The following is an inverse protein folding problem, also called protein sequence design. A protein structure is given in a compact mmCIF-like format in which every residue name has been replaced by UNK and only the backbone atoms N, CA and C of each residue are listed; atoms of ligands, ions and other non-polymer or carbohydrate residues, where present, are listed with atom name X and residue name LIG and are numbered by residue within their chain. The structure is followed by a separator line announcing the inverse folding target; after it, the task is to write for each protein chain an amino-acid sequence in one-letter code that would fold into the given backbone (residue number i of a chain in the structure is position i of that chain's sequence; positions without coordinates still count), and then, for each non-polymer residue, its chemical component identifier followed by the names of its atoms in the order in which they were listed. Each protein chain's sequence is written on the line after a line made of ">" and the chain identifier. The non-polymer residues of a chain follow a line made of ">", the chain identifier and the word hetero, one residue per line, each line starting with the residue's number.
data_IF_902649716210
#
_entry.id   IF_902649716210
#
_cell.length_a   1.000
_cell.length_b   1.000
_cell.length_c   1.000
_cell.angle_alpha   90.00
_cell.angle_beta   90.00
_cell.angle_gamma   90.00
#
_symmetry.space_group_name_H-M   'P 1'
#
loop_
_entity.id
_entity.type
_entity.pdbx_description
1 polymer ?
#
# COMPACT_ATOMS: atom_id res chain seq x y z
N UNK A 1 22.38 -17.27 -18.80
CA UNK A 1 22.13 -16.87 -17.52
C UNK A 1 21.72 -18.52 -16.91
N UNK A 2 22.16 -18.78 -15.73
CA UNK A 2 21.85 -19.89 -14.49
C UNK A 2 20.74 -19.18 -13.47
N UNK A 3 19.64 -19.59 -13.68
CA UNK A 3 18.91 -19.25 -12.58
C UNK A 3 19.21 -20.26 -11.16
N UNK A 4 19.73 -19.20 -10.05
CA UNK A 4 19.79 -19.68 -9.15
C UNK A 4 18.53 -20.12 -8.45
N UNK A 5 18.39 -21.35 -8.30
CA UNK A 5 17.23 -22.21 -7.94
C UNK A 5 17.11 -22.06 -6.42
N UNK A 6 16.74 -21.53 -5.90
CA UNK A 6 16.97 -20.72 -4.35
C UNK A 6 16.33 -22.79 -3.93
N UNK A 7 17.35 -23.14 -3.27
CA UNK A 7 16.62 -24.32 -2.66
C UNK A 7 15.92 -24.30 -1.75
N UNK A 8 15.11 -24.64 -1.97
CA UNK A 8 13.51 -24.44 -1.29
C UNK A 8 14.53 -25.55 -0.02
N UNK A 9 14.13 -25.01 1.06
CA UNK A 9 14.19 -25.71 2.71
C UNK A 9 13.52 -27.54 2.47
N UNK A 10 14.56 -28.14 2.47
CA UNK A 10 14.39 -29.06 2.47
C UNK A 10 13.15 -30.20 3.30
N UNK A 11 12.34 -29.29 3.91
CA UNK A 11 11.29 -29.96 4.99
C UNK A 11 10.24 -29.70 4.97
N UNK A 12 9.88 -28.82 3.52
CA UNK A 12 8.21 -28.68 2.90
C UNK A 12 7.56 -30.31 2.98
N UNK A 13 6.93 -30.05 4.00
CA UNK A 13 6.09 -31.82 4.02
C UNK A 13 4.63 -31.08 3.22
N UNK A 14 4.74 -31.89 2.28
CA UNK A 14 3.69 -31.69 0.98
C UNK A 14 2.06 -32.29 1.47
N UNK A 15 2.18 -33.34 2.16
CA UNK A 15 1.70 -33.69 2.65
C UNK A 15 0.55 -33.25 4.52
N UNK A 16 1.35 -32.40 4.52
CA UNK A 16 0.37 -31.30 5.27
C UNK A 16 -0.94 -30.65 4.28
N UNK A 17 -2.36 -30.61 5.00
CA UNK A 17 -3.06 -30.54 4.17
C UNK A 17 -2.73 -28.48 3.82
N UNK A 18 -2.40 -27.75 4.81
CA UNK A 18 -1.79 -26.08 5.37
C UNK A 18 -1.34 -25.87 4.01
N UNK A 19 0.14 -26.66 4.14
CA UNK A 19 1.10 -26.51 2.63
C UNK A 19 0.36 -26.89 1.75
N UNK A 20 -0.12 -28.02 1.18
CA UNK A 20 -0.55 -28.12 -0.16
C UNK A 20 -1.72 -27.49 -0.29
N UNK A 21 -2.88 -26.83 0.39
CA UNK A 21 -2.99 -25.67 0.03
C UNK A 21 -2.48 -24.37 -0.21
N UNK A 22 -1.31 -23.70 0.07
CA UNK A 22 -0.89 -22.57 0.30
C UNK A 22 -0.36 -22.97 -0.95
N UNK A 23 0.14 -24.39 -1.53
CA UNK A 23 0.76 -24.64 -2.94
C UNK A 23 0.24 -24.30 -4.01
N UNK A 24 -1.57 -24.66 -3.63
CA UNK A 24 -2.27 -25.01 -4.90
C UNK A 24 -2.86 -23.12 -5.23
N UNK A 25 -2.80 -22.90 -4.35
CA UNK A 25 -3.27 -20.91 -4.02
C UNK A 25 -2.11 -20.45 -4.78
N UNK A 26 -0.45 -21.01 -4.76
CA UNK A 26 0.29 -20.20 -5.11
C UNK A 26 0.11 -20.64 -7.07
N UNK A 27 0.00 -21.50 -6.95
CA UNK A 27 0.15 -21.78 -8.57
C UNK A 27 -0.81 -21.75 -9.19
N UNK A 28 -2.13 -21.65 -8.36
CA UNK A 28 -3.52 -20.82 -9.00
C UNK A 28 -3.40 -19.54 -9.61
N UNK A 29 -2.41 -18.28 -8.62
CA UNK A 29 -1.99 -17.07 -8.78
C UNK A 29 -0.67 -17.27 -10.23
N UNK A 30 0.11 -17.95 -10.12
CA UNK A 30 1.10 -18.13 -11.13
C UNK A 30 0.81 -18.54 -12.36
N UNK A 31 -0.17 -19.56 -12.62
CA UNK A 31 -0.58 -19.90 -13.83
C UNK A 31 -1.82 -18.68 -14.26
N UNK A 32 -2.64 -18.24 -13.35
CA UNK A 32 -3.60 -17.36 -14.46
C UNK A 32 -2.79 -15.94 -14.64
N UNK A 33 -2.10 -15.59 -14.21
CA UNK A 33 -0.69 -15.06 -14.21
C UNK A 33 -0.58 -14.76 -15.62
N UNK A 34 0.59 -15.86 -15.84
CA UNK A 34 1.04 -16.36 -16.71
C UNK A 34 0.28 -16.41 -18.34
N UNK A 35 -1.31 -17.07 -17.94
CA UNK A 35 -1.97 -17.43 -19.26
C UNK A 35 -2.73 -15.94 -19.48
N UNK A 36 -2.73 -14.92 -18.73
CA UNK A 36 -3.20 -13.81 -18.72
C UNK A 36 -1.76 -12.66 -19.70
N UNK A 37 -0.79 -12.90 -19.29
CA UNK A 37 0.52 -12.02 -19.54
C UNK A 37 0.36 -12.41 -20.98
N UNK A 38 0.85 -13.91 -21.40
CA UNK A 38 1.14 -14.46 -21.98
C UNK A 38 -0.36 -14.55 -23.16
N UNK A 39 -1.44 -13.96 -22.83
CA UNK A 39 -2.90 -13.93 -23.82
C UNK A 39 -3.53 -15.42 -24.06
N UNK A 40 -3.00 -16.40 -23.06
CA UNK A 40 -3.47 -17.98 -23.47
C UNK A 40 -4.84 -18.23 -22.54
N UNK A 41 -6.02 -18.39 -23.44
CA UNK A 41 -7.56 -17.72 -22.44
C UNK A 41 -7.32 -19.61 -21.90
N UNK A 42 -7.17 -20.33 -22.39
CA UNK A 42 -7.00 -21.48 -22.21
C UNK A 42 -6.55 -21.89 -20.47
N UNK A 43 -5.06 -20.89 -20.16
CA UNK A 43 -5.00 -21.16 -19.42
C UNK A 43 -5.39 -20.20 -18.02
N UNK A 44 -5.53 -19.47 -18.77
CA UNK A 44 -6.23 -18.32 -17.31
C UNK A 44 -7.65 -18.87 -16.75
N UNK A 45 -8.02 -19.57 -17.85
CA UNK A 45 -9.69 -20.56 -17.14
C UNK A 45 -9.02 -21.61 -16.60
N UNK A 46 -7.80 -22.06 -16.94
CA UNK A 46 -7.65 -23.45 -15.49
C UNK A 46 -6.89 -22.51 -14.22
N UNK A 47 -6.44 -21.43 -14.37
CA UNK A 47 -6.01 -21.26 -13.10
C UNK A 47 -7.11 -20.59 -12.21
N UNK A 48 -7.96 -19.77 -13.01
CA UNK A 48 -9.55 -19.49 -12.30
C UNK A 48 -10.19 -20.63 -11.52
N UNK A 49 -10.74 -21.73 -12.37
CA UNK A 49 -10.91 -22.93 -11.51
C UNK A 49 -9.88 -23.46 -10.61
N UNK A 50 -8.65 -23.51 -10.46
CA UNK A 50 -7.98 -24.04 -9.51
C UNK A 50 -8.16 -22.89 -8.33
N UNK A 51 -8.41 -21.54 -8.59
CA UNK A 51 -9.14 -20.65 -7.60
C UNK A 51 -10.23 -20.88 -7.11
N UNK A 52 -11.13 -20.91 -7.74
CA UNK A 52 -12.52 -21.70 -7.09
C UNK A 52 -12.41 -22.71 -6.44
N UNK A 53 -11.35 -24.03 -6.49
CA UNK A 53 -11.53 -24.81 -5.59
C UNK A 53 -10.32 -24.24 -4.55
N UNK A 54 -9.42 -23.90 -4.27
CA UNK A 54 -8.68 -23.18 -3.29
C UNK A 54 -9.75 -22.35 -2.20
N UNK A 55 -10.50 -21.56 -2.93
CA UNK A 55 -11.65 -21.12 -2.62
C UNK A 55 -12.12 -21.80 -1.70
N UNK A 56 -12.62 -22.77 -1.93
CA UNK A 56 -13.35 -23.79 -1.09
C UNK A 56 -12.53 -24.65 -0.21
N UNK A 57 -11.77 -25.20 -0.59
CA UNK A 57 -10.60 -25.68 0.60
C UNK A 57 -10.61 -25.03 1.72
N UNK A 58 -9.72 -23.53 1.62
CA UNK A 58 -9.93 -22.19 2.28
C UNK A 58 -10.83 -22.21 3.58
N UNK A 59 -12.15 -22.31 2.70
CA UNK A 59 -13.80 -21.81 3.57
C UNK A 59 -13.90 -23.64 4.42
N UNK A 60 -13.05 -24.41 3.95
CA UNK A 60 -13.17 -25.83 5.18
C UNK A 60 -11.87 -25.45 5.97
N UNK A 61 -10.69 -25.27 5.95
CA UNK A 61 -9.57 -24.79 6.86
C UNK A 61 -10.30 -24.06 7.79
N UNK A 62 -11.19 -22.29 7.47
CA UNK A 62 -11.52 -21.66 8.20
C UNK A 62 -12.68 -22.11 9.27
N UNK A 63 -13.29 -23.22 9.15
CA UNK A 63 -14.43 -24.12 10.00
C UNK A 63 -13.46 -25.31 10.82
N UNK A 64 -12.21 -25.64 10.97
CA UNK A 64 -11.64 -25.51 11.81
C UNK A 64 -10.29 -25.28 12.76
N UNK A 65 -10.49 -25.55 13.81
CA UNK A 65 -10.50 -24.21 14.49
C UNK A 65 -8.37 -24.61 14.92
N UNK A 66 -7.94 -25.49 14.57
CA UNK A 66 -6.58 -25.76 14.59
C UNK A 66 -5.94 -25.32 13.13
N UNK A 67 -6.89 -25.62 11.61
CA UNK A 67 -6.45 -25.08 10.51
C UNK A 67 -6.41 -23.20 10.64
N UNK A 68 -7.72 -22.64 11.26
CA UNK A 68 -8.14 -21.48 10.73
C UNK A 68 -7.07 -20.12 10.86
N UNK A 69 -6.18 -20.35 11.70
CA UNK A 69 -4.70 -19.24 11.88
C UNK A 69 -3.69 -19.60 11.87
N UNK A 70 -3.53 -21.16 11.18
CA UNK A 70 -1.84 -21.00 10.41
C UNK A 70 -1.42 -19.68 9.54
N UNK A 71 -0.39 -20.30 9.67
CA UNK A 71 0.57 -19.72 8.91
C UNK A 71 0.32 -19.60 7.37
N UNK A 72 0.12 -21.23 7.34
CA UNK A 72 -0.06 -21.32 6.27
C UNK A 72 -1.80 -20.87 5.33
N UNK A 73 -2.27 -20.76 6.12
CA UNK A 73 -3.92 -20.42 5.93
C UNK A 73 -3.72 -18.73 5.85
N UNK A 74 -3.01 -18.15 6.40
CA UNK A 74 -2.87 -16.57 6.41
C UNK A 74 -2.28 -16.66 5.30
N UNK A 75 -1.00 -17.21 4.37
CA UNK A 75 -0.60 -16.78 3.34
C UNK A 75 -1.29 -17.16 2.13
N UNK A 76 -2.44 -17.89 2.37
CA UNK A 76 -3.49 -18.60 1.17
C UNK A 76 -4.22 -17.51 0.94
N UNK A 77 -4.81 -17.17 2.38
CA UNK A 77 -5.80 -15.93 2.08
C UNK A 77 -4.52 -14.69 1.83
N UNK A 78 -3.86 -14.23 2.08
CA UNK A 78 -2.79 -13.29 1.41
C UNK A 78 -2.71 -13.75 -0.31
N UNK A 79 -2.11 -14.90 -0.71
CA UNK A 79 -2.45 -15.20 -2.15
C UNK A 79 -3.74 -14.88 -2.92
N UNK A 80 -5.01 -15.44 -2.19
CA UNK A 80 -5.88 -15.04 -2.85
C UNK A 80 -6.52 -13.59 -3.09
N UNK A 81 -6.24 -12.85 -2.42
CA UNK A 81 -5.87 -11.10 -1.90
C UNK A 81 -5.31 -10.65 -3.38
N UNK A 82 -4.01 -11.41 -3.30
CA UNK A 82 -2.68 -10.57 -4.23
C UNK A 82 -3.64 -11.12 -5.71
N UNK A 83 -4.58 -12.37 -6.01
CA UNK A 83 -4.93 -12.75 -6.93
C UNK A 83 -6.05 -11.72 -7.43
N UNK A 84 -6.48 -11.57 -6.64
CA UNK A 84 -7.51 -9.93 -6.88
C UNK A 84 -6.92 -9.07 -6.78
N UNK A 85 -5.96 -8.61 -6.82
CA UNK A 85 -5.47 -7.05 -7.08
C UNK A 85 -5.06 -7.29 -8.56
N UNK A 86 -3.97 -8.50 -8.79
CA UNK A 86 -3.48 -8.39 -9.96
C UNK A 86 -4.28 -8.87 -11.34
N UNK A 87 -5.39 -9.62 -10.74
CA UNK A 87 -6.09 -10.81 -11.64
C UNK A 87 -7.68 -10.37 -11.50
N UNK A 88 -8.41 -9.20 -11.22
CA UNK A 88 -9.88 -8.92 -9.97
C UNK A 88 -10.78 -10.00 -10.66
N UNK A 89 -11.19 -10.53 -10.16
CA UNK A 89 -12.85 -11.79 -10.16
C UNK A 89 -13.63 -10.70 -10.44
N UNK A 90 -14.13 -9.63 -9.42
CA UNK A 90 -15.25 -8.75 -9.06
C UNK A 90 -14.61 -7.63 -8.36
N UNK A 91 -15.41 -6.54 -8.69
CA UNK A 91 -14.66 -4.95 -7.87
C UNK A 91 -14.88 -4.96 -6.32
N UNK A 92 -15.38 -5.70 -5.69
CA UNK A 92 -14.86 -6.09 -4.05
C UNK A 92 -14.81 -7.11 -3.18
N UNK A 93 -13.80 -8.19 -4.38
CA UNK A 93 -13.28 -9.14 -3.60
C UNK A 93 -12.54 -9.19 -2.96
N UNK A 94 -11.01 -8.30 -3.75
CA UNK A 94 -9.81 -7.85 -2.90
C UNK A 94 -10.45 -7.49 -1.49
N UNK A 95 -11.72 -6.58 -1.41
CA UNK A 95 -12.17 -5.77 0.31
C UNK A 95 -12.39 -7.18 0.88
N UNK A 96 -13.11 -8.31 -0.01
CA UNK A 96 -13.56 -9.41 0.57
C UNK A 96 -12.31 -10.18 1.44
N UNK A 97 -11.63 -10.48 0.81
CA UNK A 97 -10.35 -11.40 1.21
C UNK A 97 -9.68 -10.49 2.38
N UNK A 98 -9.55 -8.93 2.13
CA UNK A 98 -8.63 -8.05 2.84
C UNK A 98 -9.24 -8.14 4.22
N UNK A 99 -10.49 -8.02 4.47
CA UNK A 99 -11.55 -8.18 5.92
C UNK A 99 -11.19 -9.73 6.62
N UNK A 100 -11.31 -10.80 5.64
CA UNK A 100 -11.14 -12.27 5.98
C UNK A 100 -9.55 -12.50 6.42
N UNK A 101 -8.70 -11.91 5.87
CA UNK A 101 -7.33 -11.80 6.39
C UNK A 101 -7.34 -10.93 7.68
N UNK A 102 -7.86 -10.03 7.71
CA UNK A 102 -7.55 -9.14 9.29
C UNK A 102 -8.42 -9.58 10.37
N UNK A 103 -9.21 -10.29 9.89
CA UNK A 103 -10.24 -11.38 11.11
C UNK A 103 -9.49 -12.79 11.47
N UNK A 104 -8.79 -13.27 10.85
CA UNK A 104 -7.97 -14.46 11.06
C UNK A 104 -6.90 -14.46 11.64
N UNK A 105 -6.00 -12.75 11.31
CA UNK A 105 -4.60 -12.27 12.21
C UNK A 105 -5.54 -11.54 13.48
N UNK A 106 -6.56 -10.98 13.48
CA UNK A 106 -7.05 -10.78 15.01
C UNK A 106 -7.46 -12.56 15.76
N UNK A 107 -7.89 -13.45 14.98
CA UNK A 107 -7.91 -14.54 15.81
C UNK A 107 -7.01 -15.12 16.55
N UNK A 108 -5.90 -15.07 15.63
CA UNK A 108 -4.70 -14.92 15.95
C UNK A 108 -4.01 -14.41 17.10
N UNK A 109 -4.41 -13.22 16.68
CA UNK A 109 -3.56 -12.04 17.62
C UNK A 109 -1.61 -11.91 17.25
N UNK A 110 -1.32 -10.70 18.10
CA UNK A 110 -0.03 -9.90 17.27
C UNK A 110 0.96 -11.83 17.85
N UNK A 111 1.88 -12.15 17.22
CA UNK A 111 3.04 -12.54 17.31
C UNK A 111 3.93 -12.38 18.61
N UNK A 112 4.14 -13.57 19.85
CA UNK A 112 4.78 -13.72 20.74
C UNK A 112 5.96 -13.46 20.87
N UNK A 113 6.64 -14.40 19.71
CA UNK A 113 7.81 -14.08 19.20
C UNK A 113 7.92 -13.62 17.65
N UNK A 114 8.71 -12.05 18.06
CA UNK A 114 9.29 -11.51 17.16
C UNK A 114 10.34 -11.49 16.77
N UNK A 115 11.00 -12.84 16.42
CA UNK A 115 12.28 -13.20 15.58
C UNK A 115 11.74 -13.94 14.55
N UNK A 116 10.76 -15.10 15.03
CA UNK A 116 9.95 -15.88 14.18
C UNK A 116 9.22 -15.06 12.69
N UNK A 117 9.32 -16.70 11.88
CA UNK A 117 8.55 -16.18 10.73
C UNK A 117 7.20 -15.87 10.63
N UNK A 118 6.28 -15.91 11.08
CA UNK A 118 4.93 -15.46 12.06
C UNK A 118 4.83 -14.03 11.96
N UNK A 119 6.11 -13.50 12.76
CA UNK A 119 6.34 -11.79 12.56
C UNK A 119 6.60 -11.37 11.37
N UNK A 120 7.47 -12.35 11.31
CA UNK A 120 7.82 -11.50 9.41
C UNK A 120 7.01 -11.60 8.57
N UNK A 121 6.13 -12.51 8.17
CA UNK A 121 4.78 -12.72 7.87
C UNK A 121 3.82 -11.77 8.05
N UNK A 122 3.74 -10.80 9.19
CA UNK A 122 2.92 -10.04 10.04
C UNK A 122 3.43 -8.35 9.65
N UNK A 123 4.93 -8.40 9.90
CA UNK A 123 5.17 -7.34 9.04
C UNK A 123 5.19 -7.10 7.57
N UNK A 124 5.60 -8.37 6.83
CA UNK A 124 5.10 -8.15 5.40
C UNK A 124 3.36 -7.39 4.90
N UNK A 125 2.59 -8.28 6.15
CA UNK A 125 1.18 -7.77 6.04
C UNK A 125 0.55 -6.83 5.80
N UNK A 126 1.45 -5.81 7.08
CA UNK A 126 1.31 -4.41 7.42
C UNK A 126 0.82 -3.45 6.36
N UNK A 127 1.11 -3.58 5.42
CA UNK A 127 0.88 -2.38 4.20
C UNK A 127 -0.06 -2.67 3.86
N UNK A 128 -0.60 -4.05 3.04
CA UNK A 128 -1.75 -4.27 2.88
C UNK A 128 -2.78 -4.09 3.51
N UNK A 129 -2.52 -4.44 4.83
CA UNK A 129 -4.01 -4.31 5.65
C UNK A 129 -4.05 -2.85 6.34
N UNK A 130 -3.17 -1.57 5.74
CA UNK A 130 -3.44 -0.43 6.01
C UNK A 130 -3.90 0.35 4.81
N UNK A 131 -3.02 -0.39 3.54
CA UNK A 131 -4.07 0.49 2.43
C UNK A 131 -5.45 -0.18 2.15
N UNK A 132 -5.61 -1.38 2.74
CA UNK A 132 -7.25 -1.69 2.58
C UNK A 132 -8.12 -1.06 3.04
N UNK A 133 -7.46 -0.78 5.09
CA UNK A 133 -7.99 0.11 5.74
C UNK A 133 -8.43 1.60 6.08
N UNK A 134 -7.67 1.94 4.94
CA UNK A 134 -7.89 3.66 4.06
C UNK A 134 -8.60 3.35 3.53
N UNK A 135 -8.43 2.42 2.35
CA UNK A 135 -9.55 2.46 1.28
C UNK A 135 -11.19 2.18 1.68
N UNK A 136 -11.57 1.67 2.72
CA UNK A 136 -12.35 1.22 3.15
C UNK A 136 -13.23 2.23 4.71
N UNK A 137 -12.06 3.45 4.28
CA UNK A 137 -12.54 4.40 5.70
C UNK A 137 -12.60 3.79 7.19
N UNK A 138 -11.82 2.62 7.64
CA UNK A 138 -11.80 1.80 8.46
C UNK A 138 -10.79 1.68 9.46
N UNK A 139 -10.62 1.28 10.81
CA UNK A 139 -9.70 0.80 11.54
C UNK A 139 -8.59 0.01 11.01
N UNK A 140 -7.29 -0.38 10.62
CA UNK A 140 -6.36 -1.26 10.68
C UNK A 140 -6.85 -2.10 11.83
N UNK A 141 -6.42 -3.53 12.00
CA UNK A 141 -5.61 -3.97 13.15
C UNK A 141 -4.74 -3.35 13.68
N UNK A 142 -3.44 -3.08 12.64
CA UNK A 142 -2.08 -3.04 13.42
C UNK A 142 -2.44 -0.95 13.80
N UNK A 143 -3.74 -0.76 14.16
CA UNK A 143 -3.61 0.64 14.80
C UNK A 143 -3.76 0.07 16.39
N UNK A 144 -4.08 -0.80 16.29
CA UNK A 144 -4.56 -1.85 17.74
C UNK A 144 -3.37 -1.26 18.28
N UNK A 145 -3.89 -1.13 19.69
CA UNK A 145 -2.22 -0.92 20.87
C UNK A 145 -1.35 -2.16 20.92
N UNK A 146 -2.04 -3.19 21.02
CA UNK A 146 -0.62 -4.63 20.83
C UNK A 146 -0.71 -4.97 19.34
N UNK A 147 -0.56 -4.52 18.29
CA UNK A 147 -0.50 -4.66 16.86
C UNK A 147 0.93 -3.55 16.76
N UNK A 148 0.38 -2.69 17.40
CA UNK A 148 1.72 -1.18 16.96
C UNK A 148 2.89 -1.81 18.08
N UNK A 149 2.94 -2.91 19.03
CA UNK A 149 4.05 -3.33 20.17
C UNK A 149 5.19 -3.89 18.93
N UNK A 150 4.58 -4.42 17.87
CA UNK A 150 5.64 -5.30 16.88
C UNK A 150 6.54 -4.70 16.64
N UNK A 151 7.99 -4.88 16.42
CA UNK A 151 9.18 -4.16 16.58
C UNK A 151 9.42 -4.51 14.77
N UNK A 152 10.67 -3.92 14.54
CA UNK A 152 11.09 -3.95 13.04
C UNK A 152 11.58 -5.24 13.00
N UNK A 153 12.41 -6.06 12.37
CA UNK A 153 13.23 -7.10 12.50
C UNK A 153 14.44 -6.31 13.16
N UNK A 154 15.12 -7.46 14.04
CA UNK A 154 16.50 -7.22 14.15
C UNK A 154 17.36 -6.80 13.49
N UNK A 155 17.63 -7.44 12.71
CA UNK A 155 18.55 -6.31 11.05
C UNK A 155 17.92 -5.37 10.28
N UNK A 156 16.88 -5.32 10.54
CA UNK A 156 16.71 -3.97 9.89
C UNK A 156 17.34 -2.70 9.67
N UNK A 157 17.62 -2.59 8.67
CA UNK A 157 18.27 -0.96 8.07
C UNK A 157 17.96 0.24 8.65
N UNK A 158 18.10 1.45 8.69
CA UNK A 158 17.89 2.31 8.91
C UNK A 158 16.35 3.44 8.13
N UNK A 159 16.27 3.06 6.78
CA UNK A 159 15.38 3.11 6.00
C UNK A 159 13.78 1.94 6.60
N UNK A 160 13.98 0.75 6.57
CA UNK A 160 12.98 0.14 7.58
C UNK A 160 12.89 0.04 8.62
N UNK A 161 13.54 1.20 9.62
CA UNK A 161 13.16 1.32 10.84
C UNK A 161 12.33 2.86 10.78
N UNK A 162 13.00 3.28 9.82
CA UNK A 162 11.95 4.74 9.84
C UNK A 162 10.73 4.31 8.93
N UNK A 163 10.63 3.80 7.95
CA UNK A 163 9.30 2.88 7.38
C UNK A 163 8.31 2.80 8.39
N UNK A 164 8.77 1.94 9.19
CA UNK A 164 8.05 0.90 9.94
C UNK A 164 7.36 1.90 10.97
N UNK A 165 7.97 3.00 11.76
CA UNK A 165 7.52 4.20 12.61
C UNK A 165 6.72 4.79 11.51
N UNK A 166 7.11 5.11 10.36
CA UNK A 166 5.92 5.64 9.55
C UNK A 166 4.54 5.21 9.32
N UNK A 167 4.65 3.98 9.13
CA UNK A 167 3.53 2.76 8.93
C UNK A 167 2.81 2.69 10.10
N UNK A 168 3.40 3.12 11.45
CA UNK A 168 2.82 3.17 12.58
C UNK A 168 1.76 4.37 12.88
N UNK A 169 2.39 5.43 12.18
CA UNK A 169 1.64 6.67 12.32
C UNK A 169 0.55 6.52 11.03
N UNK A 170 0.62 5.68 10.45
CA UNK A 170 -0.39 5.79 8.92
C UNK A 170 -1.84 4.77 9.52
N UNK A 171 -1.11 3.57 10.45
CA UNK A 171 -2.58 2.89 10.92
C UNK A 171 -2.72 3.54 11.90
N UNK A 172 -2.47 4.59 12.64
CA UNK A 172 -3.45 5.21 13.37
C UNK A 172 -4.26 6.29 12.56
N UNK A 173 -3.73 6.85 11.69
CA UNK A 173 -4.62 7.88 10.76
C UNK A 173 -6.16 6.86 10.39
N UNK A 174 -5.72 5.56 10.44
CA UNK A 174 -7.04 4.87 10.07
C UNK A 174 -8.00 4.80 10.92
N UNK A 175 -7.41 4.89 11.74
CA UNK A 175 -8.31 4.49 13.32
C UNK A 175 -9.00 6.14 13.67
N UNK A 176 -8.27 7.12 13.27
CA UNK A 176 -8.93 8.38 13.47
C UNK A 176 -9.98 9.04 12.63
N UNK A 177 -9.83 8.51 10.91
CA UNK A 177 -10.45 8.82 10.04
C UNK A 177 -12.10 7.73 10.31
N UNK A 178 -12.18 6.90 10.73
CA UNK A 178 -13.31 5.95 11.41
C UNK A 178 -13.66 6.86 12.75
N UNK A 179 -13.11 7.32 14.20
CA UNK A 179 -14.12 7.70 15.00
C UNK A 179 -14.14 9.40 14.27
N UNK A 180 -13.28 10.18 13.54
CA UNK A 180 -13.95 11.26 12.96
C UNK A 180 -15.31 11.24 11.99
N UNK A 181 -15.50 9.65 11.41
CA UNK A 181 -16.66 10.20 10.92
C UNK A 181 -17.80 9.71 11.43
N UNK A 182 -17.35 8.89 12.28
CA UNK A 182 -18.50 8.55 13.24
C UNK A 182 -18.90 10.36 14.29
N UNK A 183 -18.07 10.94 14.79
CA UNK A 183 -18.32 12.12 15.04
C UNK A 183 -19.09 13.05 14.11
N UNK A 184 -19.04 12.75 12.73
CA UNK A 184 -19.40 13.86 11.83
C UNK A 184 -20.33 13.53 11.30
N UNK A 185 -21.10 12.17 11.63
CA UNK A 185 -22.26 11.86 11.08
C UNK A 185 -23.27 11.75 12.55
N UNK A 186 -22.80 11.74 13.43
CA UNK A 186 -23.60 11.80 15.25
C UNK A 186 -23.75 10.61 15.43
N UNK A 187 -23.18 9.62 15.07
CA UNK A 187 -22.75 7.97 15.92
C UNK A 187 -21.79 8.14 16.96
N UNK A 188 -21.26 9.11 16.98
CA UNK A 188 -20.11 9.61 18.13
C UNK A 188 -20.51 10.42 19.05
N UNK A 189 -20.56 10.26 20.50
CA UNK A 189 -20.84 11.99 21.49
C UNK A 189 -20.43 12.49 20.89
N UNK A 190 -20.37 14.20 21.49
CA UNK A 190 -19.79 15.26 20.78
C UNK A 190 -18.78 15.31 21.96
N UNK A 191 -18.58 14.52 23.03
CA UNK A 191 -17.47 14.84 23.94
C UNK A 191 -16.27 14.21 23.50
N UNK A 192 -16.28 12.97 22.39
CA UNK A 192 -15.27 12.49 22.15
C UNK A 192 -14.64 13.36 20.92
N UNK A 193 -14.91 14.87 20.74
CA UNK A 193 -14.44 15.49 19.61
C UNK A 193 -13.02 15.67 20.23
N UNK A 194 -12.81 16.10 21.55
CA UNK A 194 -11.57 17.51 22.01
C UNK A 194 -10.39 15.98 22.25
N UNK A 195 -10.86 14.81 22.92
CA UNK A 195 -9.97 13.44 22.77
C UNK A 195 -9.89 12.82 22.05
N UNK A 196 -10.14 13.27 20.61
CA UNK A 196 -9.95 12.67 19.57
C UNK A 196 -8.34 13.92 18.53
N UNK A 197 -9.15 15.07 18.72
CA UNK A 197 -8.12 16.54 18.10
C UNK A 197 -6.54 15.64 19.26
N UNK A 198 -6.59 15.88 20.35
CA UNK A 198 -5.42 15.78 21.36
C UNK A 198 -4.90 14.47 21.01
N UNK A 199 -5.47 13.29 20.47
CA UNK A 199 -4.80 12.29 19.85
C UNK A 199 -4.32 12.39 18.24
N UNK A 200 -4.60 13.29 17.36
CA UNK A 200 -4.56 13.90 16.11
C UNK A 200 -3.20 14.51 16.59
N UNK A 201 -3.26 15.15 17.18
CA UNK A 201 -1.94 16.24 17.24
C UNK A 201 -0.94 15.77 17.88
N UNK A 202 -1.06 14.97 18.89
CA UNK A 202 0.10 13.87 19.48
C UNK A 202 0.42 13.20 17.91
N UNK A 203 -0.01 12.36 17.33
CA UNK A 203 0.29 11.76 16.60
C UNK A 203 1.21 12.92 15.62
N UNK A 204 0.65 13.68 14.75
CA UNK A 204 1.55 15.13 14.13
C UNK A 204 3.00 15.27 14.71
N UNK A 205 2.77 15.62 16.07
CA UNK A 205 3.93 15.38 17.18
C UNK A 205 5.08 14.10 16.85
N UNK A 206 4.60 13.03 17.35
CA UNK A 206 5.37 11.84 16.65
C UNK A 206 5.96 11.50 15.16
N UNK A 207 4.95 12.32 14.27
CA UNK A 207 5.38 12.30 12.71
C UNK A 207 6.92 13.37 12.95
N UNK A 208 6.57 14.34 12.94
CA UNK A 208 7.48 15.74 13.15
C UNK A 208 8.74 14.92 13.87
N UNK A 209 8.76 14.25 15.09
CA UNK A 209 9.70 13.53 15.56
C UNK A 209 11.12 12.75 14.68
N UNK A 210 10.22 11.78 13.71
CA UNK A 210 10.73 11.24 12.88
C UNK A 210 11.60 11.85 11.84
N UNK A 211 11.48 13.38 11.90
CA UNK A 211 12.44 14.02 10.84
C UNK A 211 13.92 13.78 10.58
N UNK A 212 14.51 13.75 11.91
CA UNK A 212 15.76 13.63 11.83
C UNK A 212 16.33 12.27 11.34
N UNK A 213 15.85 11.18 11.90
CA UNK A 213 15.78 9.91 11.40
C UNK A 213 15.86 10.38 9.54
N UNK A 214 14.67 10.55 8.99
CA UNK A 214 14.86 10.72 7.35
C UNK A 214 16.11 11.90 6.75
N UNK A 215 16.40 12.69 7.68
CA UNK A 215 17.57 13.55 7.47
C UNK A 215 18.93 12.71 7.75
N UNK A 216 19.06 11.81 8.78
CA UNK A 216 20.43 10.70 8.80
C UNK A 216 20.38 9.93 8.05
N UNK A 217 19.00 9.74 7.45
CA UNK A 217 19.21 8.07 5.85
C UNK A 217 19.11 9.17 4.82
N UNK A 218 18.92 10.06 4.77
CA UNK A 218 19.05 10.67 3.55
C UNK A 218 20.20 10.69 3.15
N UNK A 219 21.26 11.59 4.03
CA UNK A 219 22.70 11.92 4.12
C UNK A 219 23.45 10.46 3.95
N UNK A 220 22.67 9.65 4.70
CA UNK A 220 23.75 8.38 4.34
C UNK A 220 23.69 7.68 3.07
N UNK A 221 22.59 7.74 2.57
CA UNK A 221 22.65 7.49 0.68
C UNK A 221 22.87 8.49 0.14
N UNK A 222 23.50 9.67 0.31
CA UNK A 222 24.04 10.39 -0.33
C UNK A 222 25.04 10.27 -0.81
N UNK A 223 25.64 10.28 -2.77
CA UNK A 223 26.54 9.59 -3.15
C UNK A 223 27.51 10.69 -3.65
N UNK A 224 29.04 11.24 -2.66
CA UNK A 224 29.24 12.44 -2.94
C UNK A 224 30.31 12.51 -4.67
N UNK A 225 30.46 11.20 -5.31
CA UNK A 225 30.50 11.23 -6.20
C UNK A 225 29.39 11.32 -7.90
N UNK A 226 28.09 11.32 -7.46
CA UNK A 226 27.21 11.84 -8.55
C UNK A 226 26.97 12.86 -7.86
N UNK A 227 26.76 13.83 -9.10
CA UNK A 227 26.00 15.16 -8.75
C UNK A 227 24.47 15.07 -9.10
N UNK A 228 23.08 15.47 -7.75
CA UNK A 228 22.44 15.32 -7.90
C UNK A 228 21.63 16.21 -9.25
N UNK A 229 20.22 15.45 -9.46
CA UNK A 229 19.54 16.31 -10.34
C UNK A 229 19.17 17.19 -9.99
N UNK A 230 18.73 18.53 -10.69
CA UNK A 230 18.00 20.08 -9.98
C UNK A 230 16.76 18.95 -9.03
N UNK A 231 15.78 18.27 -9.44
CA UNK A 231 14.97 18.00 -9.03
C UNK A 231 15.25 17.03 -7.64
N UNK A 232 16.56 16.25 -7.17
CA UNK A 232 16.65 15.85 -6.65
C UNK A 232 17.09 16.76 -5.47
N UNK A 233 18.03 17.89 -5.74
CA UNK A 233 18.29 19.48 -4.91
C UNK A 233 17.27 19.78 -4.80
N UNK A 234 16.28 20.03 -4.86
CA UNK A 234 14.88 20.82 -4.97
C UNK A 234 14.36 20.27 -3.71
N UNK A 235 14.00 18.46 -4.08
CA UNK A 235 13.30 17.71 -2.78
C UNK A 235 13.83 17.78 -2.10
N UNK A 236 15.61 17.69 -1.51
CA UNK A 236 16.36 17.74 -0.33
C UNK A 236 16.29 16.10 -0.43
N UNK A 237 16.26 15.31 -1.56
CA UNK A 237 16.08 13.74 -1.51
C UNK A 237 17.50 13.12 -2.48
N UNK A 238 18.17 12.84 -1.79
CA UNK A 238 19.38 11.88 -2.39
C UNK A 238 19.75 10.76 -3.49
N UNK A 239 18.07 10.09 -3.27
CA UNK A 239 17.75 9.15 -4.55
C UNK A 239 16.63 8.98 -3.93
N UNK A 240 16.67 7.61 -4.74
CA UNK A 240 14.60 7.49 -4.79
C UNK A 240 14.25 6.42 -3.27
N UNK A 241 15.27 6.32 -2.66
CA UNK A 241 15.30 5.56 -1.50
C UNK A 241 14.64 6.48 -0.45
N UNK A 242 15.18 7.74 -0.12
CA UNK A 242 15.26 8.84 0.37
C UNK A 242 13.55 9.46 -0.16
N UNK A 243 13.14 9.64 -1.61
CA UNK A 243 11.98 9.77 -1.98
C UNK A 243 11.44 8.89 -1.83
N UNK A 244 11.01 8.03 -1.14
CA UNK A 244 10.35 6.90 -1.04
C UNK A 244 9.61 7.38 0.77
N UNK A 245 11.01 7.17 1.39
CA UNK A 245 10.82 7.80 2.39
C UNK A 245 9.82 9.08 2.98
N UNK A 246 10.47 9.82 1.82
CA UNK A 246 9.76 11.53 1.81
C UNK A 246 8.35 11.38 1.33
N UNK A 247 7.83 10.60 0.81
CA UNK A 247 6.38 10.36 0.16
C UNK A 247 5.93 9.88 1.07
N UNK A 248 6.09 8.46 1.92
CA UNK A 248 5.42 8.09 2.94
C UNK A 248 5.08 8.77 4.11
N UNK A 249 6.17 9.71 4.35
CA UNK A 249 6.13 10.55 5.08
C UNK A 249 5.17 11.43 4.96
N UNK A 250 5.22 12.34 3.78
CA UNK A 250 3.99 13.46 3.51
C UNK A 250 2.81 12.83 3.57
N UNK A 251 2.56 11.19 3.19
CA UNK A 251 0.81 10.96 2.78
C UNK A 251 0.69 10.53 4.33
N UNK A 252 1.11 10.70 5.35
CA UNK A 252 0.79 10.50 6.73
C UNK A 252 0.34 12.01 7.51
N UNK A 253 1.47 13.16 6.86
CA UNK A 253 0.89 14.45 7.36
C UNK A 253 -0.36 14.84 6.48
N UNK A 254 -0.54 14.47 4.76
CA UNK A 254 -1.76 15.06 4.78
C UNK A 254 -2.77 14.31 5.34
N UNK A 255 -3.24 13.23 5.78
CA UNK A 255 -3.81 12.20 6.13
C UNK A 255 -4.60 12.58 7.45
N UNK A 256 -3.05 13.27 8.89
CA UNK A 256 -3.29 14.20 9.95
C UNK A 256 -4.13 15.63 9.56
N UNK A 257 -3.52 16.09 8.50
CA UNK A 257 -3.90 17.41 8.14
C UNK A 257 -5.29 17.10 7.63
N UNK A 258 -5.66 16.35 7.00
CA UNK A 258 -7.13 16.08 6.20
C UNK A 258 -8.46 16.54 7.80
N UNK A 259 -7.62 14.95 8.66
CA UNK A 259 -8.72 14.61 9.95
C UNK A 259 -8.52 16.12 10.30
N UNK A 260 -8.00 16.82 11.00
CA UNK A 260 -7.66 18.22 11.91
C UNK A 260 -8.55 19.19 10.64
N UNK A 261 -7.94 19.15 9.63
CA UNK A 261 -9.24 20.23 8.89
C UNK A 261 -10.90 19.60 8.67
N UNK A 262 -11.07 18.62 8.86
CA UNK A 262 -12.73 17.88 9.14
C UNK A 262 -12.85 18.46 10.49
N UNK A 263 -12.35 18.36 11.52
CA UNK A 263 -12.78 18.78 12.74
C UNK A 263 -12.72 20.79 13.10
N UNK A 264 -11.32 20.71 12.40
CA UNK A 264 -11.01 22.32 12.87
C UNK A 264 -10.30 22.77 11.62
N UNK A 265 -11.43 23.25 10.47
CA UNK A 265 -10.42 23.97 9.35
C UNK A 265 -9.95 25.45 9.60
N UNK A 266 -8.81 25.06 9.44
CA UNK A 266 -7.93 26.25 8.88
C UNK A 266 -7.35 26.39 7.35
N UNK A 267 -6.61 27.35 6.91
CA UNK A 267 -6.08 27.81 5.85
C UNK A 267 -4.61 27.40 5.67
N UNK A 268 -3.81 27.56 7.50
CA UNK A 268 -2.31 27.09 7.49
C UNK A 268 -2.68 25.82 6.69
N UNK A 269 -3.53 24.48 7.34
CA UNK A 269 -3.03 23.28 7.24
C UNK A 269 -3.79 22.99 5.86
N UNK A 270 -4.60 23.52 5.34
CA UNK A 270 -4.81 24.02 3.58
C UNK A 270 -3.56 23.89 2.72
N UNK A 271 -2.83 25.11 3.52
CA UNK A 271 -1.17 25.49 2.49
C UNK A 271 -0.38 24.08 2.71
N UNK A 272 -0.59 23.72 4.84
CA UNK A 272 0.55 22.72 4.71
C UNK A 272 0.17 21.52 3.65
N UNK A 273 -1.23 21.28 3.43
CA UNK A 273 -0.88 19.95 3.00
C UNK A 273 -0.90 19.94 1.09
N UNK A 274 -1.27 21.40 0.80
CA UNK A 274 -1.29 21.38 -0.72
C UNK A 274 0.50 21.02 -0.78
N UNK A 275 1.23 21.85 -0.09
CA UNK A 275 2.62 21.48 -0.15
C UNK A 275 3.16 20.16 0.30
N UNK A 276 2.59 19.64 0.54
CA UNK A 276 3.12 18.36 0.99
C UNK A 276 2.73 17.51 -0.56
N UNK A 277 1.77 17.30 -1.04
CA UNK A 277 0.99 17.00 -1.75
C UNK A 277 1.95 17.22 -3.05
N UNK A 278 2.65 18.57 -3.51
CA UNK A 278 2.93 18.82 -4.17
C UNK A 278 4.53 18.29 -4.38
N UNK A 279 5.29 17.86 -2.91
CA UNK A 279 6.28 17.24 -1.97
C UNK A 279 6.20 15.49 -2.47
N UNK A 280 5.06 15.21 -2.71
CA UNK A 280 4.83 13.40 -3.24
C UNK A 280 4.76 13.76 -4.52
N UNK A 281 4.05 14.80 -5.57
CA UNK A 281 4.21 14.59 -6.59
C UNK A 281 5.69 14.61 -7.33
N UNK A 282 6.53 15.56 -7.15
CA UNK A 282 7.66 15.76 -7.06
C UNK A 282 8.95 14.38 -6.85
N UNK A 283 8.46 13.45 -5.93
CA UNK A 283 8.85 12.40 -5.47
C UNK A 283 8.96 11.67 -6.53
N UNK A 284 7.09 11.39 -6.80
CA UNK A 284 6.90 10.36 -8.10
C UNK A 284 7.80 10.54 -9.39
N UNK A 285 7.76 12.05 -9.76
CA UNK A 285 9.09 12.32 -11.23
C UNK A 285 10.20 12.00 -11.05
N UNK A 286 10.79 12.47 -9.64
CA UNK A 286 12.20 11.81 -9.32
C UNK A 286 12.17 10.23 -9.52
N UNK A 287 11.55 9.62 -8.71
CA UNK A 287 11.52 7.63 -9.23
C UNK A 287 11.25 7.53 -10.41
N UNK A 288 10.46 7.85 -11.32
CA UNK A 288 10.30 7.75 -12.56
C UNK A 288 11.60 8.11 -13.28
N UNK A 289 12.25 9.30 -13.70
CA UNK A 289 13.46 9.69 -13.81
C UNK A 289 14.63 8.53 -13.19
N UNK A 290 14.94 8.06 -12.09
CA UNK A 290 15.80 6.59 -12.05
C UNK A 290 15.36 5.49 -12.40
N UNK A 291 14.00 5.48 -12.77
CA UNK A 291 13.56 3.79 -12.96
C UNK A 291 14.15 3.90 -14.60
N UNK A 292 13.78 5.13 -15.53
CA UNK A 292 14.36 5.22 -16.78
C UNK A 292 16.08 4.53 -16.73
N UNK A 293 16.56 5.40 -15.95
CA UNK A 293 18.09 5.64 -16.30
C UNK A 293 18.40 4.03 -15.57
N UNK A 294 18.07 3.20 -15.07
CA UNK A 294 17.86 1.44 -14.88
C UNK A 294 17.85 1.46 -13.50
N UNK A 295 17.27 1.67 -12.81
CA UNK A 295 16.77 1.25 -11.10
C UNK A 295 15.46 0.51 -11.49
N UNK A 296 15.33 -0.70 -11.24
CA UNK A 296 14.18 -1.43 -11.24
C UNK A 296 13.02 -1.45 -10.44
N UNK A 297 12.94 -0.94 -9.33
CA UNK A 297 12.11 -1.26 -8.12
C UNK A 297 10.88 -1.03 -8.38
N UNK A 298 9.67 -1.84 -8.24
CA UNK A 298 8.12 -1.34 -8.55
C UNK A 298 7.56 -1.11 -6.67
N UNK A 299 7.08 0.19 -6.94
CA UNK A 299 6.57 0.60 -5.51
C UNK A 299 5.29 0.57 -5.42
N UNK A 300 4.71 -0.56 -4.56
CA UNK A 300 3.29 -0.09 -4.26
C UNK A 300 2.74 0.91 -3.40
N UNK A 301 3.84 0.83 -2.47
CA UNK A 301 3.91 2.45 -1.55
C UNK A 301 3.38 3.70 -2.60
N UNK A 302 3.99 3.76 -3.98
CA UNK A 302 3.80 5.37 -4.69
C UNK A 302 2.19 4.91 -4.87
N UNK A 303 1.67 3.83 -4.79
CA UNK A 303 -0.15 4.59 -5.30
C UNK A 303 -0.77 4.69 -4.61
N UNK A 304 -0.68 4.33 -2.94
CA UNK A 304 -1.20 5.13 -2.03
C UNK A 304 -0.93 6.73 -1.66
N UNK A 305 0.15 6.67 -1.67
CA UNK A 305 1.19 8.32 -1.45
C UNK A 305 0.34 9.05 -2.63
N UNK A 306 0.39 8.69 -4.15
CA UNK A 306 0.00 9.26 -5.30
C UNK A 306 -1.73 9.32 -4.85
N UNK A 307 -2.27 8.57 -4.07
CA UNK A 307 -3.74 8.85 -4.18
C UNK A 307 -4.53 9.69 -3.13
N UNK A 308 -3.43 9.65 -2.22
CA UNK A 308 -3.72 10.70 -1.07
C UNK A 308 -3.42 12.01 -1.79
N UNK A 309 -1.92 12.19 -1.94
CA UNK A 309 -1.40 13.31 -2.45
C UNK A 309 -2.45 14.18 -3.76
N UNK A 310 -3.53 13.18 -5.17
CA UNK A 310 -4.10 13.56 -5.77
C UNK A 310 -5.60 14.08 -5.14
N UNK A 311 -6.04 13.34 -4.28
CA UNK A 311 -7.17 14.03 -3.48
C UNK A 311 -7.16 15.44 -2.99
N UNK A 312 -5.86 15.28 -2.19
CA UNK A 312 -5.35 16.58 -1.47
C UNK A 312 -5.19 17.33 -2.47
N UNK A 313 -4.85 17.86 -3.82
CA UNK A 313 -4.42 19.01 -4.73
C UNK A 313 -6.01 18.78 -5.26
N UNK A 314 -7.04 18.62 -5.04
CA UNK A 314 -8.35 18.77 -5.75
C UNK A 314 -9.15 17.91 -6.67
N UNK A 315 -8.10 16.58 -6.80
CA UNK A 315 -8.39 15.60 -8.03
C UNK A 315 -7.97 16.53 -9.37
N UNK A 316 -8.98 15.99 -10.54
CA UNK A 316 -9.00 16.68 -11.81
C UNK A 316 -9.58 17.95 -11.83
N UNK A 317 -10.15 18.44 -11.05
CA UNK A 317 -10.92 19.73 -10.92
C UNK A 317 -9.79 20.94 -10.94
N UNK A 318 -8.58 20.47 -10.31
CA UNK A 318 -7.05 21.23 -10.06
C UNK A 318 -6.28 21.27 -11.06
N UNK A 319 -5.13 21.95 -12.06
CA UNK A 319 -4.12 21.60 -12.61
C UNK A 319 -3.50 20.57 -11.94
N UNK A 320 -2.96 21.32 -10.61
CA UNK A 320 -1.63 19.93 -10.12
C UNK A 320 -1.89 18.17 -9.88
N UNK A 321 -3.51 18.38 -9.90
CA UNK A 321 -3.91 17.09 -9.65
C UNK A 321 -4.07 16.19 -10.73
N UNK A 322 -4.22 17.25 -12.16
CA UNK A 322 -4.56 16.49 -13.37
C UNK A 322 -2.89 16.36 -14.04
N UNK A 323 -2.14 17.28 -13.31
CA UNK A 323 -1.01 16.87 -13.43
C UNK A 323 -0.29 16.10 -12.58
N UNK A 324 -0.40 15.80 -11.78
CA UNK A 324 -0.20 14.26 -11.08
C UNK A 324 -1.03 13.28 -11.76
N UNK A 325 -1.97 13.12 -12.26
CA UNK A 325 -2.66 12.08 -12.95
C UNK A 325 -2.11 11.71 -14.12
N UNK A 326 -1.20 12.64 -14.65
CA UNK A 326 -0.43 12.64 -15.80
C UNK A 326 0.68 11.49 -15.51
N UNK A 327 1.41 12.14 -14.56
CA UNK A 327 2.66 11.76 -14.37
C UNK A 327 2.78 10.65 -13.80
N UNK A 328 1.58 10.02 -13.19
CA UNK A 328 1.62 8.54 -12.79
C UNK A 328 0.77 7.66 -13.86
N UNK A 329 -0.18 8.04 -14.87
CA UNK A 329 -0.12 7.41 -15.97
C UNK A 329 1.06 6.93 -16.41
N UNK A 330 1.60 8.13 -16.98
CA UNK A 330 3.10 8.32 -17.74
C UNK A 330 4.06 6.55 -17.23
N UNK A 331 3.85 6.80 -15.89
CA UNK A 331 4.78 5.42 -15.61
C UNK A 331 4.10 4.57 -15.40
N UNK A 332 3.09 4.40 -15.34
CA UNK A 332 2.41 3.28 -15.11
C UNK A 332 2.08 2.73 -16.58
N UNK A 333 2.58 3.61 -18.12
CA UNK A 333 1.65 3.00 -19.01
C UNK A 333 3.34 2.18 -19.73
N UNK A 334 4.35 2.41 -18.99
CA UNK A 334 5.77 2.15 -19.13
C UNK A 334 5.90 0.57 -18.89
N UNK A 335 4.81 0.21 -17.90
CA UNK A 335 5.08 -1.18 -17.03
C UNK A 335 4.00 -1.69 -18.27
N UNK A 336 3.10 -1.50 -18.63
CA UNK A 336 1.96 -1.89 -19.50
C UNK A 336 2.91 -1.40 -21.40
N UNK A 337 2.85 -2.91 -21.98
CA UNK A 337 3.25 -2.52 -23.53
C UNK A 337 2.16 -2.06 -24.41
N UNK A 338 1.20 -1.68 -23.59
CA UNK A 338 0.17 -0.82 -24.62
C UNK A 338 0.87 0.25 -25.07
N UNK A 339 0.44 0.77 -26.17
CA UNK A 339 0.64 1.86 -27.05
C UNK A 339 -0.26 3.10 -26.15
N UNK A 340 0.85 3.37 -25.38
CA UNK A 340 0.38 5.22 -25.50
C UNK A 340 0.00 6.16 -26.37
N UNK A 341 -1.19 6.25 -25.96
CA UNK A 341 -1.82 6.95 -27.24
C UNK A 341 -1.83 8.53 -27.12
N UNK A 342 -1.51 8.79 -28.75
CA UNK A 342 -0.84 9.99 -28.73
C UNK A 342 -0.88 11.64 -27.24
N UNK A 343 0.51 11.66 -27.00
CA UNK A 343 0.23 13.16 -26.36
C UNK A 343 -0.52 14.03 -26.58
N UNK A 344 -0.98 14.39 -27.47
CA UNK A 344 -2.09 15.36 -28.12
C UNK A 344 -4.08 15.08 -27.85
N UNK A 345 -3.78 13.57 -27.76
CA UNK A 345 -5.11 13.09 -27.03
C UNK A 345 -5.10 12.94 -25.80
N UNK A 346 -4.02 12.88 -25.08
CA UNK A 346 -3.99 13.32 -23.68
C UNK A 346 -4.47 15.10 -23.09
N UNK A 347 -3.67 15.32 -23.75
CA UNK A 347 -4.16 17.07 -23.57
C UNK A 347 -5.48 17.61 -24.09
N UNK A 348 -6.13 17.01 -24.92
CA UNK A 348 -7.83 17.04 -24.85
C UNK A 348 -8.80 16.24 -24.76
N UNK A 349 -8.24 15.27 -23.99
CA UNK A 349 -9.05 14.47 -23.00
C UNK A 349 -10.11 14.89 -22.23
N UNK A 350 -10.64 14.52 -21.76
CA UNK A 350 -12.11 15.29 -20.42
C UNK A 350 -11.24 14.88 -19.59
N UNK A 351 -11.86 15.45 -18.31
CA UNK A 351 -11.55 14.84 -16.97
C UNK A 351 -12.42 13.63 -16.52
N UNK A 352 -13.20 12.82 -17.64
CA UNK A 352 -13.56 12.12 -17.24
C UNK A 352 -13.34 10.41 -18.00
N UNK A 353 -12.90 10.74 -19.22
CA UNK A 353 -11.83 10.25 -19.91
C UNK A 353 -10.63 10.32 -19.04
N UNK A 354 -9.90 11.00 -18.68
CA UNK A 354 -8.72 10.96 -17.70
C UNK A 354 -8.86 10.15 -16.16
N UNK A 355 -10.14 10.17 -15.64
CA UNK A 355 -10.88 9.82 -14.46
C UNK A 355 -10.63 7.94 -15.08
N UNK A 356 -11.80 7.60 -16.39
CA UNK A 356 -11.86 6.57 -16.40
C UNK A 356 -10.56 5.76 -17.00
N UNK A 357 -9.35 6.68 -17.41
CA UNK A 357 -8.41 5.66 -17.80
C UNK A 357 -7.40 5.54 -16.81
N UNK A 358 -7.32 6.61 -15.90
CA UNK A 358 -6.31 6.66 -14.50
C UNK A 358 -6.80 5.51 -13.39
N UNK A 359 -8.15 5.81 -13.00
CA UNK A 359 -9.08 4.76 -12.16
C UNK A 359 -9.12 3.36 -13.21
N UNK A 360 -9.48 3.13 -13.94
CA UNK A 360 -10.07 1.55 -15.11
C UNK A 360 -8.68 1.66 -15.20
N UNK A 361 -7.21 1.97 -15.51
CA UNK A 361 -5.85 1.76 -15.31
C UNK A 361 -5.38 1.04 -13.77
N UNK A 362 -5.83 2.22 -12.72
CA UNK A 362 -5.97 1.68 -11.41
C UNK A 362 -6.68 0.61 -10.89
N UNK A 363 -8.18 0.09 -11.68
CA UNK A 363 -9.10 -0.60 -11.21
C UNK A 363 -8.59 -1.78 -11.81
N UNK A 364 -8.46 -1.48 -12.66
CA UNK A 364 -8.17 -2.79 -13.95
C UNK A 364 -6.56 -3.83 -13.48
N UNK A 365 -5.43 -3.01 -12.48
CA UNK A 365 -4.25 -2.98 -12.57
C UNK A 365 -4.38 -3.40 -10.43
N UNK A 366 -5.41 -2.85 -9.82
CA UNK A 366 -5.49 -3.00 -8.60
C UNK A 366 -7.04 -3.33 -7.63
N UNK A 367 -7.83 -4.01 -8.61
CA UNK A 367 -9.25 -4.04 -8.26
C UNK A 367 -9.67 -3.13 -7.70
N UNK A 368 -10.23 -2.30 -8.30
CA UNK A 368 -11.65 -1.19 -8.12
C UNK A 368 -11.59 -0.97 -6.38
N UNK A 369 -10.82 0.00 -6.69
CA UNK A 369 -10.32 1.44 -5.16
C UNK A 369 -11.39 2.54 -6.21
N UNK A 370 -12.66 2.46 -6.41
CA UNK A 370 -13.56 3.12 -6.65
C UNK A 370 -14.73 3.67 -5.80
#
# INVERSE_FOLDING_TARGET
>A
MACNMVDLPAALNFDDPGVDLLRQSLLSLSVTFFGKQHRQNQITRRGYAQYGQVLQQLNTHLGRPELQTSDETILTALTCMLLEIFLPTGPKNFFKHHRGLEAIMAMRGPPTDVTGDTATIFRGLRVLSIMGALAESRPSIYARDDWKKIPPAADSSQAQILQHHIFTCLAECTQFMGERDALLNGSAPLWAYEPLLQRVYAAQARLKSLWPLYTALNEAQRNPAVTPSPLAEQLGASNYLAATALMLYNTVHISLLRIIDSLAPSAENAALRDAAAGTIAKCLELKEWERINGTHESNTIGFVATKIAWQALGGFDSPEGRKLARTVSQALSTVSTAKVGDREAWERATPEDIRDEFFGGFVRKFGGLG
#
